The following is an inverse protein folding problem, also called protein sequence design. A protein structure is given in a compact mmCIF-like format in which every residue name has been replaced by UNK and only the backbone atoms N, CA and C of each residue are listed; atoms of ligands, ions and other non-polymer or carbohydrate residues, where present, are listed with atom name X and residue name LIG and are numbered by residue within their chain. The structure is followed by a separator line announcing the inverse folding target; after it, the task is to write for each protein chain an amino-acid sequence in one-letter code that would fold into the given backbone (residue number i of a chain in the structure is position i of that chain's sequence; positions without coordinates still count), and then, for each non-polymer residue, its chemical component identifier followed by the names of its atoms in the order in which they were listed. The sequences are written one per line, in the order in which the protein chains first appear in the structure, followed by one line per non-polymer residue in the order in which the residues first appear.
data_IF_782617200351
#
_entry.id   IF_782617200351
#
_cell.length_a   1.000
_cell.length_b   1.000
_cell.length_c   1.000
_cell.angle_alpha   90.00
_cell.angle_beta   90.00
_cell.angle_gamma   90.00
#
_symmetry.space_group_name_H-M   'P 1'
#
loop_
_entity.id
_entity.type
_entity.pdbx_description
1 polymer ?
#
# COMPACT_ATOMS: atom_id res chain seq x y z
N UNK A 1 24.91 -32.12 9.99
CA UNK A 1 23.31 -32.58 10.04
C UNK A 1 22.45 -32.22 10.06
N UNK A 2 21.50 -32.17 9.24
CA UNK A 2 19.91 -32.00 8.71
C UNK A 2 19.15 -32.16 9.77
N UNK A 3 18.13 -31.04 10.05
CA UNK A 3 17.10 -31.42 10.87
C UNK A 3 16.24 -32.74 10.35
N UNK A 4 15.83 -33.05 9.08
CA UNK A 4 15.50 -34.05 8.06
C UNK A 4 16.05 -35.25 8.88
N UNK A 5 17.43 -35.30 9.00
CA UNK A 5 18.27 -37.02 8.96
C UNK A 5 17.64 -36.99 10.74
N UNK A 6 17.88 -36.28 11.57
CA UNK A 6 17.37 -36.51 12.64
C UNK A 6 16.02 -36.85 13.21
N UNK A 7 15.08 -36.55 12.63
CA UNK A 7 13.56 -36.98 12.49
C UNK A 7 13.32 -38.34 11.74
N UNK A 8 14.26 -38.38 10.62
CA UNK A 8 14.54 -39.54 10.25
C UNK A 8 14.89 -41.01 11.66
N UNK A 9 15.70 -40.68 12.57
CA UNK A 9 16.04 -41.40 13.36
C UNK A 9 14.82 -41.46 14.62
N UNK A 10 13.80 -40.86 14.21
CA UNK A 10 12.81 -41.04 15.46
C UNK A 10 11.57 -42.07 14.90
N UNK A 11 11.32 -42.81 15.88
CA UNK A 11 9.80 -43.57 15.83
C UNK A 11 8.72 -42.81 15.31
N UNK A 12 7.77 -43.10 14.05
CA UNK A 12 6.77 -42.70 13.44
C UNK A 12 5.80 -42.38 14.87
N UNK A 13 5.55 -42.20 16.04
CA UNK A 13 4.89 -42.13 17.34
C UNK A 13 5.39 -40.71 17.94
N UNK A 14 6.69 -40.90 17.92
CA UNK A 14 7.25 -39.78 18.09
C UNK A 14 7.38 -38.54 17.54
N UNK A 15 8.02 -38.69 16.02
CA UNK A 15 7.48 -38.14 14.97
C UNK A 15 6.27 -37.26 15.36
N UNK A 16 4.79 -38.07 15.36
CA UNK A 16 3.46 -36.95 14.91
C UNK A 16 3.73 -36.24 16.68
N UNK A 17 4.21 -36.93 17.59
CA UNK A 17 4.18 -36.13 19.08
C UNK A 17 5.15 -34.89 18.64
N UNK A 18 6.01 -34.90 18.09
CA UNK A 18 7.10 -33.77 18.29
C UNK A 18 6.71 -32.60 16.84
N UNK A 19 6.01 -32.89 15.95
CA UNK A 19 5.04 -32.46 14.73
C UNK A 19 3.60 -31.59 15.67
N UNK A 20 3.17 -32.44 16.68
CA UNK A 20 1.79 -31.62 17.36
C UNK A 20 2.57 -30.89 18.15
N UNK A 21 3.79 -30.84 18.79
CA UNK A 21 4.48 -30.06 19.66
C UNK A 21 4.60 -28.67 19.31
N UNK A 22 5.49 -28.85 18.13
CA UNK A 22 5.70 -27.37 17.23
C UNK A 22 4.33 -26.90 16.77
N UNK A 23 3.68 -27.30 16.76
CA UNK A 23 2.30 -26.72 16.48
C UNK A 23 1.71 -26.06 17.26
N UNK A 24 1.23 -26.60 18.59
CA UNK A 24 1.18 -25.90 19.45
C UNK A 24 1.88 -24.99 20.09
N UNK A 25 2.95 -25.26 19.98
CA UNK A 25 4.56 -24.22 20.35
C UNK A 25 4.18 -23.15 19.38
N UNK A 26 4.08 -22.62 17.98
CA UNK A 26 4.07 -22.34 16.98
C UNK A 26 2.45 -21.74 17.00
N UNK A 27 1.38 -21.91 17.52
CA UNK A 27 0.38 -21.51 17.72
C UNK A 27 0.55 -20.39 18.94
N UNK A 28 0.76 -20.79 19.79
CA UNK A 28 0.89 -20.09 21.55
C UNK A 28 2.15 -18.79 21.03
N UNK A 29 3.12 -18.73 19.96
CA UNK A 29 3.76 -18.17 19.76
C UNK A 29 3.30 -16.91 18.81
N UNK A 30 3.16 -17.60 17.85
CA UNK A 30 2.10 -15.96 16.99
C UNK A 30 0.39 -15.11 17.68
N UNK A 31 -0.30 -15.86 18.92
CA UNK A 31 -0.85 -15.37 19.72
C UNK A 31 -0.27 -14.12 20.86
N UNK A 32 1.03 -14.61 21.46
CA UNK A 32 2.12 -13.70 21.96
C UNK A 32 2.34 -12.67 20.90
N UNK A 33 2.85 -12.63 19.85
CA UNK A 33 3.29 -12.13 19.24
C UNK A 33 2.28 -10.94 18.62
N UNK A 34 1.08 -11.44 18.04
CA UNK A 34 0.28 -10.85 18.00
C UNK A 34 -0.62 -9.90 19.32
N UNK A 35 -0.51 -10.14 20.39
CA UNK A 35 -1.14 -9.66 21.90
C UNK A 35 0.32 -8.56 22.06
N UNK A 36 1.55 -8.63 21.90
CA UNK A 36 2.63 -8.01 21.54
C UNK A 36 2.38 -6.87 20.48
N UNK A 37 2.22 -7.14 19.24
CA UNK A 37 2.07 -5.87 18.34
C UNK A 37 0.35 -4.74 19.10
N UNK A 38 -0.47 -6.21 18.95
CA UNK A 38 -1.54 -5.26 19.46
C UNK A 38 -0.62 -4.38 21.00
N UNK A 39 -0.21 -4.56 21.30
CA UNK A 39 0.04 -3.23 22.96
C UNK A 39 1.11 -2.27 22.39
N UNK A 40 1.78 -2.86 21.77
CA UNK A 40 2.52 -1.95 21.29
C UNK A 40 2.13 -0.93 20.33
N UNK A 41 1.04 -1.17 19.40
CA UNK A 41 0.31 -0.22 18.83
C UNK A 41 -0.60 0.91 19.65
N UNK A 42 -1.18 0.30 20.87
CA UNK A 42 -1.87 0.66 22.04
C UNK A 42 -1.22 1.80 22.38
N UNK A 43 -0.26 1.56 22.84
CA UNK A 43 1.23 2.74 23.79
C UNK A 43 1.64 3.41 22.62
N UNK A 44 1.60 3.18 21.55
CA UNK A 44 2.09 4.32 20.33
C UNK A 44 1.50 5.44 19.95
N UNK A 45 -0.26 5.13 20.24
CA UNK A 45 -1.60 5.71 20.24
C UNK A 45 -1.67 6.30 21.11
N UNK A 46 -1.37 5.98 22.36
CA UNK A 46 -1.88 7.18 23.50
C UNK A 46 -0.52 8.05 23.45
N UNK A 47 0.82 7.58 23.18
CA UNK A 47 1.63 9.22 23.31
C UNK A 47 1.74 9.49 22.22
N UNK A 48 0.96 9.88 21.08
CA UNK A 48 0.34 10.98 20.24
C UNK A 48 -0.56 11.47 20.64
N UNK A 49 -1.79 11.01 21.48
CA UNK A 49 -2.47 11.77 22.16
C UNK A 49 -2.21 12.62 23.45
N UNK A 50 -1.32 11.82 24.39
CA UNK A 50 -0.17 12.91 25.30
C UNK A 50 0.54 13.63 24.73
N UNK A 51 1.10 13.86 23.75
CA UNK A 51 2.27 15.10 22.88
C UNK A 51 1.10 15.79 22.65
N UNK A 52 0.04 15.58 21.47
CA UNK A 52 -0.41 16.72 21.25
C UNK A 52 -1.55 17.26 22.34
N UNK A 53 -1.71 16.84 23.27
CA UNK A 53 -2.57 17.46 24.76
C UNK A 53 -1.52 18.39 25.49
N UNK A 54 0.26 18.42 25.21
CA UNK A 54 0.88 19.23 25.47
C UNK A 54 1.20 20.69 24.54
N UNK A 55 0.55 20.31 23.37
CA UNK A 55 0.50 21.44 22.26
C UNK A 55 -1.16 22.58 22.17
N UNK A 56 -1.90 22.44 23.07
CA UNK A 56 -2.84 23.23 23.37
C UNK A 56 -2.73 24.52 23.89
N UNK A 57 -1.88 25.15 23.83
CA UNK A 57 -2.24 27.05 24.66
C UNK A 57 -2.56 27.85 23.28
N UNK A 58 -3.80 27.97 23.51
CA UNK A 58 -4.40 29.31 22.72
C UNK A 58 -4.91 29.05 21.20
N UNK A 59 -5.85 28.70 21.31
CA UNK A 59 -6.69 29.19 20.18
C UNK A 59 -8.16 28.89 20.24
N UNK A 60 -8.73 30.09 20.58
CA UNK A 60 -9.87 30.38 20.88
C UNK A 60 -10.92 30.17 20.11
N UNK A 61 -11.71 29.22 20.46
CA UNK A 61 -13.40 29.19 20.27
C UNK A 61 -13.73 29.80 18.80
N UNK A 62 -14.35 28.85 18.00
CA UNK A 62 -15.76 28.77 17.36
C UNK A 62 -16.26 27.88 17.12
N UNK A 63 -17.37 27.58 17.78
CA UNK A 63 -18.55 26.47 17.96
C UNK A 63 -19.26 26.57 16.59
N UNK A 64 -19.53 25.40 15.67
CA UNK A 64 -21.14 25.18 14.95
C UNK A 64 -20.97 23.63 14.97
N UNK A 65 -21.31 23.14 16.09
CA UNK A 65 -22.42 21.04 16.33
C UNK A 65 -22.53 20.89 14.54
N UNK A 66 -22.08 19.62 14.81
CA UNK A 66 -23.02 18.71 14.57
C UNK A 66 -22.83 17.65 15.14
N UNK A 67 -23.72 16.93 15.64
CA UNK A 67 -23.83 15.21 16.20
C UNK A 67 -24.40 14.30 14.82
N UNK A 68 -23.62 13.49 15.38
CA UNK A 68 -24.52 12.18 14.72
C UNK A 68 -23.45 11.26 15.56
N UNK A 69 -23.70 10.08 16.40
CA UNK A 69 -22.91 8.33 17.13
C UNK A 69 -22.90 7.62 16.00
N UNK A 70 -21.93 6.56 15.94
CA UNK A 70 -21.59 5.38 16.06
C UNK A 70 -22.78 3.95 15.15
N UNK A 71 -22.08 3.28 14.43
CA UNK A 71 -21.90 2.03 14.70
C UNK A 71 -21.05 1.20 14.50
N UNK A 72 -20.72 0.30 15.61
CA UNK A 72 -19.42 -0.45 14.60
C UNK A 72 -20.23 -1.89 14.23
N UNK A 73 -19.41 -2.45 13.31
CA UNK A 73 -19.72 -3.52 12.91
C UNK A 73 -18.51 -3.89 12.87
N UNK A 74 -18.01 -5.45 13.15
CA UNK A 74 -17.60 -6.48 12.90
C UNK A 74 -17.74 -7.26 11.76
N UNK A 75 -16.75 -7.05 10.95
CA UNK A 75 -16.57 -7.81 9.80
C UNK A 75 -15.24 -8.39 9.22
N UNK A 76 -15.37 -9.87 9.72
CA UNK A 76 -14.20 -10.77 9.62
C UNK A 76 -14.29 -11.54 7.96
N UNK A 77 -13.34 -10.86 7.14
CA UNK A 77 -13.60 -11.33 6.00
C UNK A 77 -11.60 -11.35 5.08
N UNK A 78 -11.55 -12.93 5.52
CA UNK A 78 -10.42 -13.89 5.55
C UNK A 78 -9.87 -14.05 3.90
N UNK A 79 -9.45 -12.99 3.29
CA UNK A 79 -8.58 -12.47 1.76
C UNK A 79 -7.78 -13.43 1.84
N UNK A 80 -7.90 -14.68 1.63
CA UNK A 80 -7.05 -15.91 0.68
C UNK A 80 -6.76 -14.95 -0.81
N UNK A 81 -5.35 -14.34 0.01
CA UNK A 81 -4.73 -13.72 -1.77
C UNK A 81 -3.92 -14.79 -2.28
N UNK A 82 -5.23 -15.29 -3.90
CA UNK A 82 -3.92 -16.56 -4.57
C UNK A 82 -3.51 -15.61 -4.83
N UNK A 83 -2.16 -15.84 -5.52
CA UNK A 83 -0.98 -15.03 -5.62
C UNK A 83 -0.64 -15.49 -7.67
N UNK A 84 -1.46 -14.79 -7.78
CA UNK A 84 -1.13 -14.58 -9.62
C UNK A 84 -0.22 -14.50 -10.15
N UNK A 85 0.47 -15.71 -10.39
CA UNK A 85 1.95 -15.33 -10.97
C UNK A 85 1.71 -14.68 -12.35
N UNK A 86 1.73 -13.86 -12.63
CA UNK A 86 2.16 -13.05 -13.59
C UNK A 86 3.64 -12.78 -14.17
N UNK A 87 4.20 -13.74 -14.49
CA UNK A 87 5.14 -13.86 -15.49
C UNK A 87 4.88 -13.17 -16.68
N UNK A 88 5.46 -11.81 -16.77
CA UNK A 88 5.73 -11.43 -18.31
C UNK A 88 6.58 -10.16 -17.97
N UNK A 89 7.57 -10.40 -18.72
CA UNK A 89 8.85 -9.44 -18.97
C UNK A 89 7.78 -7.98 -20.06
N UNK A 90 7.70 -7.35 -19.31
CA UNK A 90 6.70 -6.35 -20.19
C UNK A 90 7.57 -4.84 -19.27
N UNK A 91 8.77 -4.12 -20.06
CA UNK A 91 9.14 -3.21 -19.50
C UNK A 91 8.27 -2.03 -19.61
N UNK A 92 7.35 -1.73 -19.48
CA UNK A 92 7.14 -0.43 -18.88
C UNK A 92 7.61 0.72 -18.82
N UNK A 93 7.76 1.08 -20.23
CA UNK A 93 8.93 2.12 -20.35
C UNK A 93 7.56 2.98 -20.85
N UNK A 94 7.16 4.19 -20.27
CA UNK A 94 6.76 5.14 -21.69
C UNK A 94 7.43 5.71 -22.31
N UNK A 95 7.15 5.73 -23.75
CA UNK A 95 7.80 6.22 -24.62
C UNK A 95 7.23 7.74 -24.86
N UNK A 96 7.72 8.60 -24.62
CA UNK A 96 7.18 10.23 -23.80
C UNK A 96 6.89 10.46 -24.47
N UNK A 97 6.66 10.57 -26.21
CA UNK A 97 6.04 11.01 -27.46
C UNK A 97 4.50 10.58 -27.81
N UNK A 98 4.19 9.08 -26.99
CA UNK A 98 2.96 8.48 -27.12
C UNK A 98 2.36 8.85 -25.47
N UNK A 99 2.17 9.68 -25.32
CA UNK A 99 0.76 9.46 -24.07
C UNK A 99 0.09 10.76 -24.67
N UNK A 100 -1.51 10.43 -24.57
CA UNK A 100 -2.54 10.88 -25.11
C UNK A 100 -3.56 11.02 -23.89
N UNK A 101 -4.23 12.27 -23.70
CA UNK A 101 -5.23 12.55 -22.59
C UNK A 101 -6.17 11.12 -22.49
N UNK A 102 -6.53 10.99 -20.99
CA UNK A 102 -7.13 9.73 -20.30
C UNK A 102 -6.36 8.65 -20.23
N UNK A 103 -4.54 8.64 -20.58
CA UNK A 103 -3.89 7.71 -20.20
C UNK A 103 -3.63 8.22 -18.79
N UNK A 104 -2.91 6.42 -18.06
CA UNK A 104 -2.43 6.37 -16.50
C UNK A 104 -0.91 6.62 -16.76
N UNK A 105 -0.77 7.67 -16.17
CA UNK A 105 1.14 7.61 -15.79
C UNK A 105 1.79 7.15 -14.98
N UNK A 106 2.86 6.91 -14.46
CA UNK A 106 3.44 7.20 -13.78
C UNK A 106 4.78 8.43 -13.58
N UNK A 107 4.51 9.10 -12.41
CA UNK A 107 5.46 10.79 -12.73
C UNK A 107 6.46 9.97 -11.57
N UNK A 108 7.59 10.17 -12.22
CA UNK A 108 8.80 10.63 -10.43
C UNK A 108 8.58 12.04 -10.42
N UNK A 109 9.09 11.75 -8.68
CA UNK A 109 9.00 12.87 -8.07
C UNK A 109 10.22 12.78 -7.04
N UNK A 110 10.45 13.26 -6.49
CA UNK A 110 12.53 13.34 -5.21
C UNK A 110 12.31 12.42 -4.59
N UNK A 111 10.59 12.34 -4.00
CA UNK A 111 10.64 11.60 -2.74
C UNK A 111 9.81 10.13 -3.07
N UNK A 112 9.49 10.44 -4.64
CA UNK A 112 8.90 8.84 -4.92
C UNK A 112 8.47 8.71 -6.26
N UNK A 113 7.60 8.00 -6.48
CA UNK A 113 6.64 8.06 -7.74
C UNK A 113 5.50 7.88 -7.52
N UNK A 114 4.27 8.45 -8.04
CA UNK A 114 3.23 8.89 -7.76
C UNK A 114 2.45 8.64 -9.17
N UNK A 115 1.57 7.44 -9.61
CA UNK A 115 0.30 7.84 -10.32
C UNK A 115 -0.68 8.76 -10.80
N UNK A 116 -1.13 8.82 -12.19
CA UNK A 116 -2.42 9.93 -12.08
C UNK A 116 -2.57 9.55 -13.74
N UNK A 117 -3.97 10.02 -13.69
CA UNK A 117 -4.55 10.74 -15.14
C UNK A 117 -4.47 11.32 -15.59
N UNK A 118 -4.13 11.66 -16.80
CA UNK A 118 -3.62 12.66 -17.95
C UNK A 118 -5.16 13.08 -18.21
N UNK A 119 -4.76 14.50 -17.75
CA UNK A 119 -5.72 15.34 -18.15
C UNK A 119 -6.19 16.26 -19.64
N UNK A 120 -5.09 16.61 -19.36
CA UNK A 120 -4.38 17.25 -21.14
C UNK A 120 -3.24 17.17 -21.39
N UNK A 121 -2.56 17.20 -22.62
CA UNK A 121 -1.60 17.23 -23.19
C UNK A 121 -1.34 18.46 -23.97
N UNK A 122 -0.32 18.77 -23.26
CA UNK A 122 0.88 20.17 -24.07
C UNK A 122 2.09 19.73 -24.36
N UNK A 123 3.06 20.27 -25.18
CA UNK A 123 4.35 19.99 -26.24
C UNK A 123 5.38 19.02 -25.34
N UNK A 124 5.79 20.49 -24.20
CA UNK A 124 6.39 19.93 -23.68
C UNK A 124 5.88 19.07 -22.03
N UNK A 125 4.59 19.10 -22.07
CA UNK A 125 4.31 19.02 -20.60
C UNK A 125 3.09 18.42 -20.54
N UNK A 126 2.39 17.80 -19.20
CA UNK A 126 1.27 16.80 -19.40
C UNK A 126 0.72 17.85 -17.92
N UNK A 127 -0.67 17.79 -17.99
CA UNK A 127 -1.47 18.02 -16.79
C UNK A 127 -2.14 16.76 -16.25
N UNK A 128 -2.01 16.45 -15.11
CA UNK A 128 -2.24 15.27 -14.05
C UNK A 128 -3.04 15.02 -13.26
N UNK A 129 -4.25 14.85 -13.62
CA UNK A 129 -4.98 14.39 -11.85
C UNK A 129 -4.61 13.47 -11.28
N UNK A 130 -3.31 13.50 -9.95
CA UNK A 130 -2.99 12.51 -9.35
C UNK A 130 -3.50 11.34 -8.01
N UNK A 131 -3.70 10.71 -8.05
CA UNK A 131 -3.75 9.52 -6.90
C UNK A 131 -2.52 9.80 -5.52
N UNK A 132 -3.42 9.43 -5.03
CA UNK A 132 -2.84 9.90 -3.56
C UNK A 132 -2.02 8.77 -2.96
N UNK A 133 -0.98 8.34 -2.87
CA UNK A 133 -0.30 6.65 -1.92
C UNK A 133 -1.30 6.60 -0.66
N UNK A 134 -1.59 5.54 -0.10
CA UNK A 134 -2.71 5.05 1.05
C UNK A 134 -1.01 4.93 1.74
N UNK A 135 -1.21 4.55 3.42
CA UNK A 135 -0.55 3.46 4.30
C UNK A 135 -0.24 2.01 3.38
N UNK A 136 -1.82 1.55 3.04
CA UNK A 136 -1.61 0.16 2.26
C UNK A 136 -0.62 0.03 0.61
N UNK A 137 -0.11 -1.10 0.50
CA UNK A 137 0.64 -1.19 -0.64
C UNK A 137 0.01 -1.46 -1.60
N UNK A 138 0.36 -0.75 -2.57
CA UNK A 138 -0.79 -1.30 -3.93
C UNK A 138 -1.94 0.08 -4.00
N UNK A 139 -2.52 0.44 -2.91
CA UNK A 139 -3.62 1.32 -2.75
C UNK A 139 -3.20 2.76 -2.95
N UNK A 140 -4.07 3.50 -3.72
CA UNK A 140 -4.32 4.72 -4.03
C UNK A 140 -5.47 5.57 -3.53
N UNK A 141 -5.64 6.72 -2.70
CA UNK A 141 -6.77 7.43 -3.07
C UNK A 141 -7.30 8.66 -3.87
N UNK A 142 -8.15 8.88 -3.84
CA UNK A 142 -8.30 10.36 -4.83
C UNK A 142 -8.27 11.13 -3.98
N UNK A 143 -7.29 12.54 -4.16
CA UNK A 143 -7.68 13.41 -3.09
C UNK A 143 -8.52 14.40 -3.65
N UNK A 144 -9.17 14.92 -2.46
CA UNK A 144 -10.36 15.48 -2.10
C UNK A 144 -10.45 17.21 -2.04
N UNK A 145 -9.83 18.00 -3.03
CA UNK A 145 -9.49 18.15 -4.17
C UNK A 145 -9.02 17.76 -4.99
N UNK A 146 -8.95 18.08 -6.74
CA UNK A 146 -8.58 17.59 -7.75
C UNK A 146 -7.02 18.11 -7.54
N UNK A 147 -5.76 17.55 -7.43
CA UNK A 147 -4.76 18.02 -7.47
C UNK A 147 -4.19 17.39 -8.67
N UNK A 148 -4.64 18.90 -9.36
CA UNK A 148 -4.20 18.69 -11.19
C UNK A 148 -2.62 19.62 -11.30
N UNK A 149 -1.66 18.70 -11.65
CA UNK A 149 -0.60 19.03 -11.54
C UNK A 149 -0.02 19.33 -12.91
N UNK A 150 1.05 20.75 -13.10
CA UNK A 150 1.57 20.52 -14.98
C UNK A 150 3.08 20.00 -14.32
N UNK A 151 2.98 18.78 -15.93
CA UNK A 151 4.82 17.93 -15.61
C UNK A 151 5.13 18.09 -16.37
N UNK A 152 6.49 17.82 -16.76
CA UNK A 152 7.38 17.78 -18.13
C UNK A 152 7.77 16.60 -18.33
N UNK A 153 7.07 16.32 -19.65
CA UNK A 153 7.36 14.47 -19.95
C UNK A 153 8.57 14.04 -20.01
N UNK A 154 9.55 14.54 -19.53
CA UNK A 154 10.77 13.86 -19.00
C UNK A 154 10.89 13.34 -17.51
N UNK A 155 10.07 13.72 -16.82
CA UNK A 155 9.54 12.96 -15.28
C UNK A 155 8.09 12.15 -15.45
N UNK A 156 8.21 11.60 -16.39
CA UNK A 156 7.14 10.45 -16.92
C UNK A 156 7.65 9.55 -17.66
N UNK A 157 7.85 8.09 -16.63
CA UNK A 157 9.02 7.10 -16.43
C UNK A 157 8.01 5.55 -17.24
N UNK A 158 6.64 5.73 -16.83
CA UNK A 158 5.80 4.55 -16.80
C UNK A 158 4.64 5.08 -17.41
N UNK A 159 4.00 4.14 -18.41
CA UNK A 159 3.12 4.67 -19.15
C UNK A 159 2.89 4.16 -20.48
N UNK A 160 1.68 3.85 -21.19
CA UNK A 160 0.08 3.83 -20.60
C UNK A 160 0.10 2.77 -19.56
N UNK A 161 -0.63 2.84 -18.35
CA UNK A 161 -0.61 2.26 -17.40
C UNK A 161 -2.04 1.67 -17.51
N UNK A 162 -2.49 0.24 -16.77
CA UNK A 162 -4.31 0.06 -16.65
C UNK A 162 -4.51 0.63 -15.40
N UNK A 163 -5.73 0.98 -15.81
CA UNK A 163 -6.82 2.15 -14.96
C UNK A 163 -7.01 1.45 -13.97
N UNK A 164 -6.70 2.22 -12.42
CA UNK A 164 -6.66 1.75 -11.33
C UNK A 164 -8.06 0.73 -10.91
N UNK A 165 -8.46 -0.37 -10.72
CA UNK A 165 -9.30 -1.03 -10.06
C UNK A 165 -10.13 -0.28 -8.77
N UNK A 166 -11.52 0.29 -8.67
CA UNK A 166 -11.93 0.63 -7.15
C UNK A 166 -11.70 -0.85 -6.18
N UNK A 167 -11.47 -0.22 -5.38
CA UNK A 167 -11.62 -1.34 -4.02
C UNK A 167 -13.31 -1.59 -4.10
N UNK A 168 -13.68 -2.41 -3.11
CA UNK A 168 -14.59 -2.56 -2.13
C UNK A 168 -14.79 -1.48 -1.65
N UNK A 169 -15.77 -0.46 -1.87
CA UNK A 169 -16.09 0.87 -0.81
C UNK A 169 -15.90 1.87 -1.90
N UNK A 170 -15.37 2.16 -3.25
CA UNK A 170 -15.47 3.10 -4.12
C UNK A 170 -14.61 4.41 -3.45
N UNK A 171 -13.97 4.17 -2.53
CA UNK A 171 -12.90 5.27 -2.02
C UNK A 171 -11.59 5.35 -2.66
N UNK A 172 -10.83 3.69 -2.48
CA UNK A 172 -9.56 3.25 -2.77
C UNK A 172 -9.41 2.89 -4.43
N UNK A 173 -8.53 2.54 -4.70
CA UNK A 173 -8.21 2.63 -5.83
C UNK A 173 -6.95 1.20 -5.73
N UNK A 174 -6.64 0.29 -6.72
CA UNK A 174 -5.87 -0.93 -6.67
C UNK A 174 -5.20 -0.50 -8.03
N UNK A 175 -3.83 -0.76 -8.14
CA UNK A 175 -2.98 -0.59 -9.38
C UNK A 175 -2.32 -1.83 -9.78
N UNK A 176 -2.46 -2.91 -10.33
CA UNK A 176 -2.24 -4.09 -9.99
C UNK A 176 -0.57 -4.33 -10.48
N UNK A 177 -0.50 -3.25 -11.22
CA UNK A 177 1.21 -3.09 -12.27
C UNK A 177 2.21 -2.06 -11.21
N UNK A 178 1.82 -2.34 -10.07
CA UNK A 178 2.84 -0.88 -9.03
C UNK A 178 4.01 -1.84 -8.88
N UNK A 179 4.26 -3.45 -8.63
CA UNK A 179 5.19 -3.82 -8.81
C UNK A 179 6.25 -3.58 -10.35
N UNK A 180 5.67 -4.00 -11.18
CA UNK A 180 6.76 -3.48 -12.27
C UNK A 180 6.67 -2.18 -12.37
N UNK A 181 5.71 -0.79 -12.46
CA UNK A 181 6.19 0.63 -11.90
C UNK A 181 7.32 0.77 -11.27
N UNK A 182 7.52 0.18 -10.06
CA UNK A 182 8.55 0.27 -9.16
C UNK A 182 9.82 0.14 -9.30
N UNK A 183 10.15 -1.20 -10.18
CA UNK A 183 11.63 -1.50 -11.02
C UNK A 183 11.65 -0.99 -11.93
N UNK A 184 11.14 -0.24 -12.87
CA UNK A 184 10.66 0.93 -13.73
C UNK A 184 11.15 2.36 -13.51
N UNK A 185 10.60 2.64 -11.75
CA UNK A 185 11.43 3.93 -11.26
C UNK A 185 12.84 3.69 -10.69
N UNK A 186 13.23 2.55 -10.21
CA UNK A 186 14.39 2.49 -9.89
C UNK A 186 15.33 2.15 -11.29
N UNK A 187 15.17 2.04 -12.17
CA UNK A 187 15.99 1.78 -13.45
C UNK A 187 15.69 3.90 -13.63
N UNK A 188 14.85 4.07 -13.84
CA UNK A 188 14.93 5.64 -14.08
C UNK A 188 15.59 5.87 -12.87
N UNK A 189 16.07 6.58 -12.16
CA UNK A 189 16.37 7.32 -11.14
C UNK A 189 17.77 7.02 -10.71
N UNK A 190 18.18 5.69 -11.32
CA UNK A 190 19.31 5.37 -11.97
C UNK A 190 20.46 6.18 -12.40
N UNK A 191 19.68 6.23 -14.04
CA UNK A 191 20.00 7.51 -15.04
C UNK A 191 20.41 8.58 -14.39
#
# INVERSE_FOLDING_TARGET
MRLSDWLDKKTNDERKALFKEARCEGLTLRKTHKEFETTTKTEMEQNLVNESAKQKRKRQTISKHCKKQVENDDDDENDNYEKDEYSNDNDILADGDNIDSDDWIAVAFDNGWFPGMVTSVCDENVIVDFLQPTSLPCQFKRPTPKDELQIKRIYVFAGPLLPPVPTSGGRLYSLPQTAAVELSYKKFKAK
#
